data_IF_753747605380
#
_entry.id   IF_753747605380
#
_cell.length_a   1.000
_cell.length_b   1.000
_cell.length_c   1.000
_cell.angle_alpha   90.00
_cell.angle_beta   90.00
_cell.angle_gamma   90.00
#
_symmetry.space_group_name_H-M   'P 1'
#
loop_
_entity.id
_entity.type
_entity.pdbx_description
1 polymer ?
#
# COMPACT_ATOMS: atom_id res chain seq x y z
N UNK A 1 -48.36 -64.53 30.17
CA UNK A 1 -47.12 -64.99 29.66
C UNK A 1 -46.26 -63.52 28.72
N UNK A 2 -46.45 -64.48 27.86
CA UNK A 2 -46.31 -63.36 26.28
C UNK A 2 -46.54 -62.36 26.11
N UNK A 3 -47.51 -61.64 26.21
CA UNK A 3 -48.11 -60.97 25.98
C UNK A 3 -47.20 -59.40 27.24
N UNK A 4 -47.07 -59.93 28.18
CA UNK A 4 -46.74 -59.21 28.96
C UNK A 4 -44.99 -58.68 28.77
N UNK A 5 -44.44 -59.77 28.40
CA UNK A 5 -42.95 -59.33 27.76
C UNK A 5 -43.12 -58.70 26.64
N UNK A 6 -44.02 -58.81 26.17
CA UNK A 6 -43.78 -58.59 24.40
C UNK A 6 -44.18 -56.68 24.71
N UNK A 7 -44.85 -56.12 26.10
CA UNK A 7 -45.56 -54.74 26.26
C UNK A 7 -44.15 -54.59 26.95
N UNK A 8 -43.46 -55.52 27.62
CA UNK A 8 -42.15 -54.71 28.46
C UNK A 8 -41.01 -54.51 27.18
N UNK A 9 -41.23 -55.03 26.44
CA UNK A 9 -39.82 -55.23 25.73
C UNK A 9 -39.67 -53.54 24.62
N UNK A 10 -41.53 -53.80 24.05
CA UNK A 10 -41.80 -52.20 23.22
C UNK A 10 -41.71 -51.34 24.09
N UNK A 11 -42.11 -51.15 25.63
CA UNK A 11 -41.63 -50.46 26.74
C UNK A 11 -40.28 -49.52 27.10
N UNK A 12 -39.75 -50.72 26.90
CA UNK A 12 -37.73 -50.54 26.87
C UNK A 12 -37.27 -50.15 25.67
N UNK A 13 -38.34 -50.30 24.76
CA UNK A 13 -37.79 -49.97 23.17
C UNK A 13 -37.79 -48.55 23.24
N UNK A 14 -39.27 -48.34 23.78
CA UNK A 14 -39.57 -46.76 23.96
C UNK A 14 -38.45 -45.90 24.86
N UNK A 15 -38.27 -46.25 26.09
CA UNK A 15 -37.42 -45.51 26.98
C UNK A 15 -36.35 -45.39 26.10
N UNK A 16 -35.49 -46.50 25.65
CA UNK A 16 -33.59 -45.99 25.27
C UNK A 16 -34.13 -45.07 23.99
N UNK A 17 -35.42 -45.21 23.10
CA UNK A 17 -35.31 -43.98 22.06
C UNK A 17 -35.71 -42.48 22.59
N UNK A 18 -36.45 -42.47 23.29
CA UNK A 18 -36.61 -41.41 24.45
C UNK A 18 -34.95 -40.59 24.89
N UNK A 19 -34.44 -41.91 25.58
CA UNK A 19 -33.01 -41.11 26.20
C UNK A 19 -32.13 -41.06 25.01
N UNK A 20 -32.25 -41.55 23.76
CA UNK A 20 -31.25 -41.37 22.96
C UNK A 20 -31.80 -40.15 22.11
N UNK A 21 -33.05 -39.64 22.37
CA UNK A 21 -33.24 -38.56 21.58
C UNK A 21 -33.42 -36.75 22.53
N UNK A 22 -33.46 -37.34 23.73
CA UNK A 22 -33.21 -36.39 25.00
C UNK A 22 -31.61 -35.95 24.89
N UNK A 23 -31.04 -36.57 24.67
CA UNK A 23 -29.23 -36.54 24.61
C UNK A 23 -28.69 -35.76 23.60
N UNK A 24 -29.41 -36.56 22.43
CA UNK A 24 -29.02 -35.10 20.98
C UNK A 24 -30.08 -33.85 20.62
N UNK A 25 -30.74 -33.78 21.52
CA UNK A 25 -31.45 -32.36 21.92
C UNK A 25 -30.44 -31.65 22.88
N UNK A 26 -30.23 -32.12 24.04
CA UNK A 26 -29.08 -31.99 24.77
C UNK A 26 -27.99 -31.39 24.39
N UNK A 27 -27.33 -32.08 23.43
CA UNK A 27 -26.04 -31.96 22.57
C UNK A 27 -26.64 -30.42 21.66
N UNK A 28 -27.41 -30.10 20.70
CA UNK A 28 -28.09 -29.44 20.17
C UNK A 28 -28.27 -28.11 21.15
N UNK A 29 -29.06 -28.25 22.18
CA UNK A 29 -28.89 -26.97 22.75
C UNK A 29 -28.12 -26.55 23.58
N UNK A 30 -26.71 -27.26 24.09
CA UNK A 30 -25.84 -26.90 24.53
C UNK A 30 -25.14 -26.55 23.58
N UNK A 31 -25.22 -26.67 22.16
CA UNK A 31 -23.92 -25.81 21.05
C UNK A 31 -24.98 -25.03 20.73
N UNK A 32 -24.21 -23.57 20.44
CA UNK A 32 -25.01 -22.49 19.99
C UNK A 32 -24.82 -22.90 18.16
N UNK A 33 -24.90 -23.68 17.39
CA UNK A 33 -25.37 -23.93 16.34
C UNK A 33 -24.17 -23.44 15.46
N UNK A 34 -22.79 -24.21 15.32
CA UNK A 34 -22.19 -23.93 14.45
C UNK A 34 -22.65 -24.31 13.38
N UNK A 35 -22.63 -23.45 12.54
CA UNK A 35 -23.28 -23.78 10.60
C UNK A 35 -21.99 -24.26 10.24
N UNK A 36 -21.75 -25.41 9.75
CA UNK A 36 -20.32 -26.26 8.98
C UNK A 36 -20.19 -25.36 7.61
N UNK A 37 -21.13 -24.62 7.16
CA UNK A 37 -21.26 -23.93 5.94
C UNK A 37 -20.20 -22.74 5.99
N UNK A 38 -19.09 -22.50 6.16
CA UNK A 38 -18.28 -21.15 6.48
C UNK A 38 -17.30 -21.62 5.43
N UNK A 39 -17.68 -21.20 4.51
CA UNK A 39 -16.43 -21.53 3.29
C UNK A 39 -15.76 -20.48 3.07
N UNK A 40 -14.68 -20.42 3.61
CA UNK A 40 -13.58 -19.41 3.81
C UNK A 40 -12.91 -19.56 2.27
N UNK A 41 -13.44 -19.07 1.20
CA UNK A 41 -13.00 -19.30 0.18
C UNK A 41 -12.35 -18.16 -0.44
N UNK A 42 -11.07 -17.80 -0.54
CA UNK A 42 -10.18 -16.83 -1.11
C UNK A 42 -10.67 -16.41 -2.46
N UNK A 43 -11.08 -15.31 -2.48
CA UNK A 43 -11.38 -15.04 -3.94
C UNK A 43 -9.81 -15.07 -5.00
N UNK A 44 -9.97 -16.00 -5.76
CA UNK A 44 -8.32 -16.17 -6.67
C UNK A 44 -9.15 -15.43 -8.07
N UNK A 45 -8.52 -14.06 -8.49
CA UNK A 45 -8.75 -13.76 -9.26
C UNK A 45 -7.83 -14.54 -10.67
N UNK A 46 -8.63 -14.86 -11.67
CA UNK A 46 -7.53 -15.47 -12.61
C UNK A 46 -6.31 -14.97 -13.70
N UNK A 47 -5.80 -13.78 -12.69
CA UNK A 47 -4.48 -13.21 -13.20
C UNK A 47 -3.65 -12.90 -12.19
N UNK A 48 -4.00 -12.73 -11.15
CA UNK A 48 -2.96 -12.54 -10.19
C UNK A 48 -1.46 -12.95 -10.32
N UNK A 49 -0.85 -13.78 -10.61
CA UNK A 49 0.38 -13.82 -10.84
C UNK A 49 0.98 -13.70 -11.64
N UNK A 50 0.57 -13.34 -13.26
CA UNK A 50 0.45 -12.42 -14.28
C UNK A 50 0.42 -10.76 -13.93
N UNK A 51 -0.28 -10.58 -13.13
CA UNK A 51 0.01 -8.68 -12.75
C UNK A 51 0.84 -8.83 -11.54
N UNK A 52 1.17 -9.81 -10.88
CA UNK A 52 2.60 -9.44 -9.95
C UNK A 52 3.66 -9.75 -10.99
N UNK A 53 3.49 -10.19 -12.08
CA UNK A 53 4.91 -10.13 -12.81
C UNK A 53 4.70 -9.15 -13.92
N UNK A 54 4.12 -8.50 -14.09
CA UNK A 54 3.85 -7.32 -14.90
C UNK A 54 4.57 -5.57 -13.78
N UNK A 55 4.10 -5.95 -12.62
CA UNK A 55 3.93 -4.85 -11.63
C UNK A 55 5.71 -4.99 -11.25
N UNK A 56 6.36 -6.43 -11.48
CA UNK A 56 7.86 -6.23 -11.11
C UNK A 56 8.74 -5.52 -12.09
N UNK A 57 7.97 -6.01 -13.66
CA UNK A 57 8.30 -5.53 -14.91
C UNK A 57 8.64 -4.15 -14.95
N UNK A 58 7.21 -3.72 -14.69
CA UNK A 58 7.58 -2.23 -14.60
C UNK A 58 7.95 -1.70 -13.90
N UNK A 59 8.00 -2.05 -12.53
CA UNK A 59 8.86 -1.66 -11.57
C UNK A 59 10.37 -1.45 -11.58
N UNK A 60 10.73 -2.72 -12.57
CA UNK A 60 12.29 -2.58 -12.71
C UNK A 60 12.64 -1.35 -14.42
N UNK A 61 11.32 -1.51 -15.13
CA UNK A 61 11.98 -0.50 -16.21
C UNK A 61 11.64 1.02 -15.59
N UNK A 62 10.74 1.44 -14.55
CA UNK A 62 11.05 2.43 -14.08
C UNK A 62 12.38 2.86 -13.22
N UNK A 63 13.13 2.10 -12.56
CA UNK A 63 14.21 2.21 -11.95
C UNK A 63 15.08 2.32 -13.05
N UNK A 64 15.08 1.52 -14.03
CA UNK A 64 16.39 2.12 -15.27
C UNK A 64 15.66 3.57 -15.80
N UNK A 65 14.54 3.57 -16.11
CA UNK A 65 14.71 5.19 -16.85
C UNK A 65 15.05 6.00 -15.88
N UNK A 66 14.41 5.73 -14.38
CA UNK A 66 15.06 6.86 -13.50
C UNK A 66 16.62 6.69 -13.13
N UNK A 67 17.39 5.58 -13.51
CA UNK A 67 18.79 5.91 -13.63
C UNK A 67 19.22 6.88 -14.47
N UNK A 68 18.60 6.29 -15.77
CA UNK A 68 19.08 7.20 -17.06
C UNK A 68 19.13 8.93 -17.01
N UNK A 69 17.60 9.00 -16.18
CA UNK A 69 17.22 10.35 -16.13
C UNK A 69 18.18 11.35 -15.01
N UNK A 70 18.56 10.52 -13.68
CA UNK A 70 19.70 10.73 -13.01
C UNK A 70 21.12 11.07 -13.71
N UNK A 71 21.18 10.18 -14.62
CA UNK A 71 22.88 9.87 -14.99
C UNK A 71 22.89 10.94 -16.03
N UNK A 72 21.62 11.06 -17.21
CA UNK A 72 21.94 11.90 -17.91
C UNK A 72 22.31 13.69 -17.69
N UNK A 73 23.33 14.24 -17.80
CA UNK A 73 23.85 15.68 -17.41
C UNK A 73 22.91 16.44 -18.89
N UNK A 74 22.57 17.51 -18.25
CA UNK A 74 22.23 18.33 -19.45
C UNK A 74 23.41 18.74 -20.56
N UNK A 75 23.34 18.98 -21.59
CA UNK A 75 23.79 19.22 -22.96
C UNK A 75 24.48 20.93 -22.61
N UNK A 76 23.86 21.50 -21.56
CA UNK A 76 24.33 22.66 -22.03
C UNK A 76 23.95 23.33 -20.50
N UNK A 77 25.57 23.77 -19.76
CA UNK A 77 25.59 24.77 -18.60
C UNK A 77 24.54 26.18 -18.37
N UNK A 78 23.55 26.75 -18.15
CA UNK A 78 23.05 27.59 -17.51
C UNK A 78 24.21 28.88 -17.70
N UNK A 79 25.20 28.54 -16.30
CA UNK A 79 26.05 29.30 -16.60
C UNK A 79 26.99 29.56 -17.48
N UNK A 80 27.38 28.74 -18.31
CA UNK A 80 28.27 28.67 -19.36
C UNK A 80 27.04 29.62 -19.96
N UNK A 81 26.64 29.43 -20.79
CA UNK A 81 25.65 30.34 -21.76
C UNK A 81 25.47 31.55 -21.45
N UNK A 82 25.24 31.71 -19.84
CA UNK A 82 25.38 32.89 -18.92
C UNK A 82 26.20 34.02 -19.56
N UNK A 83 27.15 33.63 -19.00
CA UNK A 83 28.55 34.28 -19.02
C UNK A 83 28.98 34.53 -20.15
N UNK A 84 28.62 33.58 -21.70
CA UNK A 84 28.54 33.89 -23.03
C UNK A 84 27.77 35.21 -23.89
N UNK A 85 26.73 34.79 -22.52
CA UNK A 85 25.94 35.82 -23.13
C UNK A 85 26.47 37.18 -22.73
N UNK A 86 26.77 37.64 -21.47
CA UNK A 86 27.50 38.68 -21.24
C UNK A 86 28.89 38.98 -21.56
N UNK A 87 29.47 38.00 -22.09
CA UNK A 87 30.43 38.51 -23.42
C UNK A 87 30.67 38.93 -24.15
N UNK A 88 29.19 38.57 -24.56
CA UNK A 88 28.39 38.59 -26.16
C UNK A 88 27.83 40.21 -26.23
N UNK A 89 27.85 40.61 -24.71
CA UNK A 89 27.14 42.07 -24.57
C UNK A 89 27.94 43.42 -24.41
N UNK A 90 28.95 42.44 -23.48
CA UNK A 90 30.57 43.27 -23.41
C UNK A 90 30.58 43.64 -24.63
N UNK A 91 31.22 42.58 -25.70
CA UNK A 91 31.75 42.91 -27.10
C UNK A 91 30.83 43.75 -27.55
N UNK A 92 29.50 43.20 -27.86
CA UNK A 92 28.58 44.36 -28.34
C UNK A 92 28.57 45.86 -28.10
N UNK A 93 28.99 46.16 -26.65
CA UNK A 93 29.25 47.49 -26.01
C UNK A 93 30.46 47.98 -26.72
N UNK A 94 31.37 47.38 -26.73
CA UNK A 94 32.79 47.60 -27.09
C UNK A 94 32.91 48.26 -28.41
N UNK A 95 32.17 47.54 -29.37
CA UNK A 95 32.22 47.29 -31.28
C UNK A 95 30.96 48.51 -31.61
N UNK A 96 30.32 49.14 -30.42
CA UNK A 96 29.14 49.97 -30.81
C UNK A 96 29.74 51.53 -31.37
N UNK A 97 29.48 51.77 -32.67
CA UNK A 97 29.28 53.35 -32.96
C UNK A 97 28.87 54.15 -32.20
N UNK A 98 27.97 53.77 -31.49
CA UNK A 98 26.79 55.08 -30.72
C UNK A 98 26.68 54.04 -29.83
N UNK A 99 25.96 55.06 -28.22
CA UNK A 99 26.08 54.12 -26.97
C UNK A 99 24.47 53.63 -27.05
N UNK A 100 24.50 52.16 -26.66
CA UNK A 100 23.40 51.43 -26.77
C UNK A 100 22.83 52.51 -26.03
N UNK A 101 21.45 52.77 -26.05
CA UNK A 101 20.24 52.52 -25.07
C UNK A 101 19.93 51.77 -24.47
N UNK A 102 19.74 51.64 -23.70
CA UNK A 102 19.57 49.93 -22.74
C UNK A 102 18.29 50.58 -22.14
N UNK A 103 17.22 49.76 -22.76
CA UNK A 103 15.83 49.50 -22.78
C UNK A 103 15.50 49.40 -21.52
N UNK A 104 15.18 50.27 -20.71
CA UNK A 104 14.50 49.73 -19.47
C UNK A 104 13.27 48.82 -19.60
N UNK A 105 12.64 48.83 -20.55
CA UNK A 105 11.43 47.94 -21.17
C UNK A 105 11.30 46.43 -20.62
N UNK A 106 12.12 46.01 -20.26
CA UNK A 106 12.18 44.08 -19.67
C UNK A 106 11.88 43.85 -18.49
N UNK A 107 12.63 45.26 -17.68
CA UNK A 107 12.53 45.07 -15.74
C UNK A 107 11.15 44.58 -15.39
N UNK A 108 9.90 45.42 -15.96
CA UNK A 108 9.15 45.37 -14.97
C UNK A 108 7.71 44.08 -15.39
N UNK A 109 8.69 42.98 -15.85
CA UNK A 109 7.83 41.32 -15.69
C UNK A 109 8.80 39.94 -15.21
N UNK A 110 9.17 40.73 -14.04
CA UNK A 110 9.85 39.61 -13.21
C UNK A 110 8.08 39.09 -12.23
N UNK A 111 7.69 37.92 -12.98
CA UNK A 111 6.51 37.06 -12.35
C UNK A 111 7.16 36.65 -11.52
N UNK A 112 6.35 37.21 -10.35
CA UNK A 112 7.15 35.87 -9.06
C UNK A 112 7.11 34.58 -9.23
N UNK A 113 8.39 34.27 -9.13
CA UNK A 113 8.95 33.13 -9.06
C UNK A 113 8.27 32.23 -8.28
N UNK A 114 7.29 30.99 -7.88
CA UNK A 114 6.62 30.55 -6.60
C UNK A 114 7.93 30.19 -6.25
N UNK A 115 8.45 30.53 -4.97
CA UNK A 115 8.78 29.84 -3.87
C UNK A 115 8.47 28.63 -3.78
N UNK A 116 8.90 27.46 -4.17
CA UNK A 116 9.35 26.32 -3.76
C UNK A 116 10.23 26.02 -2.41
N UNK A 117 9.34 26.49 -1.51
CA UNK A 117 10.19 26.11 0.02
C UNK A 117 10.14 24.54 -0.15
N UNK A 118 11.71 24.12 0.25
CA UNK A 118 12.12 23.71 1.66
C UNK A 118 13.00 23.14 1.22
N UNK A 119 13.88 23.69 1.98
CA UNK A 119 15.74 23.63 2.83
C UNK A 119 15.63 22.20 3.08
N UNK A 120 16.76 21.94 2.90
CA UNK A 120 17.43 21.22 4.13
C UNK A 120 17.40 19.87 5.02
N UNK A 121 17.60 18.96 5.18
CA UNK A 121 18.88 18.13 6.50
C UNK A 121 18.98 17.08 5.63
N UNK A 122 20.87 17.41 5.89
CA UNK A 122 21.62 16.41 5.99
C UNK A 122 21.52 14.99 6.36
N UNK A 123 22.27 14.39 6.07
CA UNK A 123 22.81 12.71 6.44
C UNK A 123 22.62 12.16 8.11
N UNK A 124 21.99 11.30 8.17
CA UNK A 124 22.58 10.49 9.32
C UNK A 124 22.42 9.24 9.24
N UNK A 125 23.29 7.94 8.61
CA UNK A 125 23.20 6.64 9.11
C UNK A 125 23.46 6.38 10.61
N UNK A 126 22.12 5.24 10.60
CA UNK A 126 22.41 4.81 11.79
C UNK A 126 21.43 3.27 11.78
N UNK A 127 22.34 2.66 11.65
CA UNK A 127 21.87 0.63 11.38
C UNK A 127 21.36 0.92 13.22
N UNK A 128 19.70 -0.19 13.38
CA UNK A 128 19.77 -0.59 13.95
C UNK A 128 18.97 -1.90 13.68
N UNK A 129 19.99 -3.25 13.58
CA UNK A 129 19.04 -4.40 13.94
C UNK A 129 18.68 -4.93 15.38
N UNK A 130 17.41 -5.87 14.86
CA UNK A 130 16.76 -6.69 16.13
C UNK A 130 15.57 -5.72 16.74
N UNK A 131 14.62 -6.14 16.51
CA UNK A 131 13.47 -7.17 16.98
C UNK A 131 12.30 -7.57 16.58
N UNK A 132 12.02 -8.62 16.42
CA UNK A 132 10.40 -8.79 16.82
C UNK A 132 9.88 -8.27 17.42
N UNK A 133 8.24 -7.22 16.94
CA UNK A 133 7.10 -8.12 17.84
C UNK A 133 5.91 -7.40 16.94
N UNK A 134 5.27 -8.62 16.09
CA UNK A 134 3.63 -8.31 16.00
C UNK A 134 3.12 -7.20 17.37
N UNK A 135 2.39 -6.43 16.36
CA UNK A 135 1.02 -5.54 17.19
C UNK A 135 -0.35 -5.95 16.64
N UNK A 136 -0.59 -7.17 16.67
CA UNK A 136 -1.81 -7.36 16.12
C UNK A 136 -3.00 -6.66 17.15
N UNK A 137 -4.01 -5.74 16.75
CA UNK A 137 -4.64 -5.06 17.48
C UNK A 137 -5.77 -6.12 17.70
N UNK A 138 -5.65 -6.09 19.15
CA UNK A 138 -6.52 -6.94 19.90
C UNK A 138 -7.22 -6.23 20.83
N UNK A 139 -9.04 -6.18 19.86
CA UNK A 139 -10.24 -5.96 20.99
C UNK A 139 -10.85 -7.01 21.08
N UNK A 140 -10.54 -7.90 22.30
CA UNK A 140 -10.54 -8.54 23.25
C UNK A 140 -11.67 -7.01 24.47
N UNK A 141 -13.24 -7.43 24.43
CA UNK A 141 -14.05 -8.61 24.38
C UNK A 141 -15.02 -8.60 26.13
N UNK A 142 -16.29 -9.01 26.18
CA UNK A 142 -16.93 -9.58 26.96
C UNK A 142 -17.78 -10.38 26.95
N UNK A 143 -18.25 -11.44 26.55
CA UNK A 143 -19.43 -12.33 26.96
C UNK A 143 -19.51 -12.41 28.62
N UNK A 144 -20.48 -12.35 28.49
CA UNK A 144 -21.50 -13.24 29.81
C UNK A 144 -21.76 -12.46 31.52
N UNK A 145 -23.08 -12.18 31.50
CA UNK A 145 -23.94 -13.41 32.45
C UNK A 145 -24.63 -13.62 31.56
#
# INVERSE_FOLDING_TARGET
>A
MKKQKFQEQSMSKIQRENNMLLEKISHIMRTTGRIDNRNDYENKSLCREMQQQELLRITKDNQLILLRLTQCQPHYSIKDWHEDWLKTIKLMESIARYPRRVSQSYRDKARPVMKSSNTETEEKDSLHAEQSSHSSITHNGKRGV
#
